data_IF_131303528772
#
_entry.id   IF_131303528772
#
_cell.length_a   1.000
_cell.length_b   1.000
_cell.length_c   1.000
_cell.angle_alpha   90.00
_cell.angle_beta   90.00
_cell.angle_gamma   90.00
#
_symmetry.space_group_name_H-M   'P 1'
#
loop_
_entity.id
_entity.type
_entity.pdbx_description
1 polymer ?
#
# COMPACT_ATOMS: atom_id res chain seq x y z
N UNK A 1 10.66 6.18 -8.37
CA UNK A 1 9.56 5.84 -7.47
C UNK A 1 9.21 5.16 -7.38
N UNK A 2 8.73 4.23 -6.01
CA UNK A 2 8.37 2.69 -5.95
C UNK A 2 6.75 2.96 -5.11
N UNK A 3 5.95 2.39 -5.63
CA UNK A 3 4.59 1.89 -4.02
C UNK A 3 5.39 0.27 -4.11
N UNK A 4 5.41 -0.05 -2.38
CA UNK A 4 5.23 -0.94 -1.69
C UNK A 4 4.56 -1.60 -0.90
N UNK A 5 4.61 -2.23 -0.96
CA UNK A 5 3.32 -3.42 0.22
C UNK A 5 4.08 -4.16 1.24
N UNK A 6 3.79 -4.37 2.36
CA UNK A 6 4.40 -5.21 3.14
C UNK A 6 3.12 -5.76 3.99
N UNK A 7 3.61 -7.51 4.49
CA UNK A 7 2.53 -7.77 5.41
C UNK A 7 3.52 -8.18 6.86
N UNK A 8 2.91 -8.63 7.49
CA UNK A 8 3.93 -9.63 8.87
C UNK A 8 4.11 -10.75 8.43
N UNK A 9 4.05 -11.59 7.33
CA UNK A 9 4.52 -12.55 6.88
C UNK A 9 5.94 -12.10 5.67
N UNK A 10 5.93 -11.18 5.54
CA UNK A 10 7.05 -10.14 4.19
C UNK A 10 6.25 -9.32 3.68
N UNK A 11 7.66 -9.12 2.59
CA UNK A 11 6.77 -8.34 1.40
C UNK A 11 5.74 -9.16 0.24
N UNK A 12 5.00 -8.42 -0.04
CA UNK A 12 3.99 -8.39 -0.83
C UNK A 12 4.45 -8.45 -2.64
N UNK A 13 4.30 -6.49 -2.39
CA UNK A 13 4.07 -6.50 -4.12
C UNK A 13 5.29 -5.06 -3.76
N UNK A 14 6.05 -4.33 -4.44
CA UNK A 14 6.58 -3.80 -5.43
C UNK A 14 6.39 -3.36 -6.70
N UNK A 15 5.76 -2.28 -7.09
CA UNK A 15 5.28 -1.18 -8.00
C UNK A 15 6.29 -0.23 -8.46
N UNK A 16 7.31 -0.12 -9.83
CA UNK A 16 7.80 0.79 -9.97
C UNK A 16 7.00 1.86 -10.72
N UNK A 17 7.17 3.38 -10.07
CA UNK A 17 6.46 4.52 -11.25
C UNK A 17 7.74 5.08 -12.28
N UNK A 18 7.60 4.68 -13.10
CA UNK A 18 8.46 5.32 -14.47
C UNK A 18 8.42 6.53 -14.55
N UNK A 19 8.96 7.64 -13.89
CA UNK A 19 8.74 8.58 -14.29
C UNK A 19 6.93 9.38 -13.77
N UNK A 20 6.35 8.78 -13.36
CA UNK A 20 5.02 9.32 -13.13
C UNK A 20 4.44 9.60 -11.68
N UNK A 21 3.54 10.39 -11.16
CA UNK A 21 3.03 10.25 -9.96
C UNK A 21 1.97 9.37 -10.02
N UNK A 22 1.66 9.50 -8.63
CA UNK A 22 0.15 8.54 -8.42
C UNK A 22 -0.60 8.88 -8.07
N UNK A 23 -1.99 8.88 -8.42
CA UNK A 23 -2.87 9.07 -8.77
C UNK A 23 -4.32 8.53 -8.14
N UNK A 24 -5.17 8.83 -7.94
CA UNK A 24 -6.14 7.72 -7.45
C UNK A 24 -6.40 6.44 -8.61
N UNK A 25 -6.72 7.11 -9.80
CA UNK A 25 -7.50 6.17 -10.63
C UNK A 25 -5.91 4.82 -11.24
N UNK A 26 -4.74 5.55 -10.94
CA UNK A 26 -3.86 4.67 -11.41
C UNK A 26 -3.54 3.85 -10.19
N UNK A 27 -3.84 3.88 -9.17
CA UNK A 27 -3.85 3.32 -7.66
C UNK A 27 -5.14 2.38 -7.62
N UNK A 28 -6.53 2.94 -7.97
CA UNK A 28 -7.26 1.84 -7.69
C UNK A 28 -7.30 0.55 -9.10
N UNK A 29 -6.96 1.00 -10.32
CA UNK A 29 -7.26 0.38 -11.51
C UNK A 29 -5.81 -0.50 -12.16
N UNK A 30 -4.62 0.06 -11.55
CA UNK A 30 -3.33 -0.72 -11.53
C UNK A 30 -2.26 -1.28 -10.14
N UNK A 31 -2.11 -0.37 -9.51
CA UNK A 31 -1.43 -0.82 -8.21
C UNK A 31 -2.23 -1.87 -7.48
N UNK A 32 -3.57 -1.72 -7.16
CA UNK A 32 -4.53 -2.19 -5.50
C UNK A 32 -4.48 -3.54 -6.35
N UNK A 33 -5.13 -4.10 -7.98
CA UNK A 33 -5.48 -5.20 -8.56
C UNK A 33 -3.87 -5.88 -8.48
N UNK A 34 -3.06 -5.28 -9.07
CA UNK A 34 -1.31 -6.53 -8.54
C UNK A 34 -1.52 -6.82 -7.08
N UNK A 35 -1.23 -5.99 -6.37
CA UNK A 35 -1.15 -6.66 -4.62
C UNK A 35 -1.85 -7.52 -4.37
N UNK A 36 -3.51 -7.24 -4.60
CA UNK A 36 -5.15 -8.21 -4.15
C UNK A 36 -3.95 -9.72 -5.22
N UNK A 37 -4.01 -9.81 -6.66
CA UNK A 37 -3.33 -10.80 -7.26
C UNK A 37 -2.23 -11.19 -6.62
N UNK A 38 -1.01 -10.78 -5.99
CA UNK A 38 -0.60 -11.48 -5.39
C UNK A 38 -0.79 -12.10 -3.93
N UNK A 39 -2.02 -11.37 -2.84
CA UNK A 39 -1.96 -11.91 -2.12
C UNK A 39 -3.26 -13.07 -2.09
N UNK A 40 -3.58 -13.18 -3.47
CA UNK A 40 -4.43 -14.10 -3.93
C UNK A 40 -3.78 -15.53 -4.13
N UNK A 41 -2.41 -15.49 -4.71
CA UNK A 41 -1.78 -16.47 -4.91
C UNK A 41 -1.24 -17.76 -3.74
N UNK A 42 -1.36 -17.01 -2.34
CA UNK A 42 -1.80 -17.83 -1.57
C UNK A 42 -2.58 -18.64 -1.09
N UNK A 43 -3.84 -17.67 -1.30
CA UNK A 43 -5.16 -17.72 -0.70
C UNK A 43 -6.35 -16.79 -1.29
N UNK A 44 -7.02 -16.76 -2.19
CA UNK A 44 -7.89 -16.04 -2.38
C UNK A 44 -8.98 -15.68 -1.69
N UNK A 45 -9.26 -16.35 -0.72
CA UNK A 45 -10.28 -16.42 -0.19
C UNK A 45 -10.26 -15.73 1.14
N UNK A 46 -8.76 -15.61 1.49
CA UNK A 46 -8.15 -14.64 2.66
C UNK A 46 -8.64 -12.84 2.67
N UNK A 47 -9.34 -12.53 4.00
CA UNK A 47 -9.24 -10.90 4.31
C UNK A 47 -8.23 -10.19 4.48
N UNK A 48 -7.92 -9.57 4.29
CA UNK A 48 -6.92 -8.59 4.57
C UNK A 48 -7.49 -7.49 4.86
N UNK A 49 -7.07 -6.93 6.03
CA UNK A 49 -6.98 -5.49 6.78
C UNK A 49 -5.61 -4.47 5.80
N UNK A 50 -5.84 -3.21 5.20
CA UNK A 50 -5.27 -2.91 4.47
C UNK A 50 -4.79 -1.15 5.43
N UNK A 51 -3.55 -1.12 5.86
CA UNK A 51 -3.23 0.10 6.67
C UNK A 51 -2.27 0.80 5.64
N UNK A 52 -2.83 2.65 5.43
CA UNK A 52 -1.94 3.22 4.38
C UNK A 52 -2.54 4.65 4.98
N UNK A 53 -1.95 5.29 4.60
CA UNK A 53 -1.93 7.27 5.09
C UNK A 53 -3.06 7.68 4.23
N UNK A 54 -3.87 8.96 5.10
CA UNK A 54 -5.11 9.67 4.06
C UNK A 54 -4.45 10.27 3.16
N UNK A 55 -3.73 10.68 2.06
CA UNK A 55 -3.44 10.98 0.85
C UNK A 55 -4.48 11.03 0.47
N UNK A 56 -4.83 12.28 -0.76
CA UNK A 56 -6.22 12.51 -1.20
C UNK A 56 -6.45 11.28 -2.42
N UNK A 57 -5.35 10.56 -2.78
CA UNK A 57 -5.46 9.68 -3.93
C UNK A 57 -5.99 8.15 -3.06
N UNK A 58 -5.59 7.85 -1.60
CA UNK A 58 -6.21 6.83 -1.05
C UNK A 58 -7.12 7.25 -0.90
N UNK A 59 -7.94 8.18 -0.64
CA UNK A 59 -8.85 8.51 -0.15
C UNK A 59 -10.46 9.27 -1.01
N UNK A 60 -9.63 9.01 -2.52
CA UNK A 60 -10.64 9.37 -3.20
C UNK A 60 -11.66 8.29 -3.60
N UNK A 61 -13.04 8.58 -4.33
CA UNK A 61 -14.45 7.77 -4.65
C UNK A 61 -13.88 6.15 -5.45
N UNK A 62 -12.76 6.60 -6.46
CA UNK A 62 -12.51 5.07 -7.02
C UNK A 62 -12.00 4.05 -6.14
N UNK A 63 -10.96 5.22 -5.36
CA UNK A 63 -10.36 3.92 -4.74
C UNK A 63 -11.10 3.13 -3.40
N UNK A 64 -12.12 4.16 -2.77
CA UNK A 64 -13.36 3.66 -2.24
C UNK A 64 -14.32 2.58 -2.50
N UNK A 65 -14.58 2.65 -3.88
CA UNK A 65 -15.47 1.72 -4.57
C UNK A 65 -14.42 0.59 -4.80
N UNK A 66 -12.89 0.69 -5.48
CA UNK A 66 -12.33 -0.35 -4.97
C UNK A 66 -12.34 -1.24 -3.92
N UNK A 67 -11.82 -0.58 -2.76
CA UNK A 67 -11.96 -1.32 -1.59
C UNK A 67 -13.15 -2.04 -1.47
N UNK A 68 -14.23 -1.69 -1.03
CA UNK A 68 -15.86 -2.28 -1.12
C UNK A 68 -16.14 -3.03 -2.32
N UNK A 69 -16.06 -3.57 -3.00
CA UNK A 69 -15.99 -4.51 -4.60
C UNK A 69 -15.10 -5.30 -4.12
N UNK A 70 -14.49 -5.40 -3.53
CA UNK A 70 -13.15 -6.30 -3.30
C UNK A 70 -13.11 -6.78 -1.61
N UNK A 71 -13.70 -6.21 -0.70
CA UNK A 71 -14.54 -6.40 0.57
C UNK A 71 -13.05 -6.17 1.51
N UNK A 72 -12.04 -5.14 0.93
CA UNK A 72 -10.85 -5.21 1.66
C UNK A 72 -11.58 -3.78 3.10
N UNK A 73 -10.95 -4.32 4.28
CA UNK A 73 -11.32 -3.66 5.29
C UNK A 73 -9.72 -2.44 5.28
N UNK A 74 -10.22 -1.12 5.56
CA UNK A 74 -9.31 -0.30 5.89
C UNK A 74 -9.09 -0.19 7.67
N UNK A 75 -8.05 0.13 7.85
CA UNK A 75 -7.36 0.16 9.47
C UNK A 75 -7.40 1.86 9.23
N UNK A 76 -7.85 2.72 10.45
CA UNK A 76 -8.18 4.17 9.81
C UNK A 76 -6.80 4.34 10.43
N UNK A 77 -6.39 5.50 9.58
CA UNK A 77 -4.96 6.04 10.00
C UNK A 77 -4.96 7.56 10.10
N UNK A 78 -4.44 7.66 11.51
CA UNK A 78 -4.55 9.17 12.41
C UNK A 78 -3.67 10.35 11.77
N UNK A 79 -3.86 11.64 11.81
CA UNK A 79 -3.40 12.57 10.63
C UNK A 79 -2.36 12.50 11.83
N UNK A 80 -0.76 12.84 10.89
CA UNK A 80 0.21 12.60 11.99
C UNK A 80 0.89 11.94 12.52
N UNK A 81 0.53 10.68 12.33
CA UNK A 81 0.53 9.06 13.51
C UNK A 81 1.64 8.43 12.91
N UNK A 82 3.17 9.57 12.02
CA UNK A 82 3.96 8.30 11.73
C UNK A 82 4.60 7.81 12.53
N UNK A 83 4.63 7.68 13.30
CA UNK A 83 5.13 6.81 14.74
C UNK A 83 3.84 5.74 15.07
N UNK A 84 2.57 5.44 14.01
CA UNK A 84 1.69 4.60 14.31
C UNK A 84 1.65 3.54 12.77
N UNK A 85 2.56 4.23 12.06
CA UNK A 85 2.85 3.26 10.90
C UNK A 85 3.90 2.86 10.77
N UNK A 86 3.80 1.03 10.28
CA UNK A 86 5.11 0.72 10.12
C UNK A 86 5.96 0.63 8.93
N UNK A 87 5.25 1.31 8.35
CA UNK A 87 6.21 1.97 7.10
C UNK A 87 7.03 2.91 7.46
N UNK A 88 6.64 3.89 8.03
CA UNK A 88 7.08 4.89 8.18
C UNK A 88 8.33 5.09 9.90
N UNK A 89 8.07 4.46 10.74
CA UNK A 89 8.87 4.11 11.79
C UNK A 89 9.69 3.15 11.48
N UNK A 90 9.80 1.82 10.76
CA UNK A 90 10.30 0.70 10.81
C UNK A 90 10.78 0.23 9.43
N UNK A 91 10.18 0.26 8.35
CA UNK A 91 10.59 -0.18 7.28
C UNK A 91 11.25 0.71 6.32
N UNK A 92 10.67 2.10 5.95
CA UNK A 92 11.44 3.22 5.22
C UNK A 92 12.46 3.55 5.70
N UNK A 93 13.10 3.75 7.06
CA UNK A 93 14.19 4.17 7.52
C UNK A 93 15.04 2.82 7.51
N UNK A 94 14.85 1.79 7.28
CA UNK A 94 15.55 0.42 6.83
C UNK A 94 16.01 0.74 5.46
N UNK A 95 15.24 0.64 4.72
CA UNK A 95 15.64 0.94 3.58
C UNK A 95 16.45 2.39 3.03
N UNK A 96 16.13 3.60 3.77
CA UNK A 96 17.42 4.38 4.17
C UNK A 96 18.34 4.01 3.67
N UNK A 97 18.72 2.96 5.26
CA UNK A 97 19.96 3.08 5.77
C UNK A 97 20.49 2.45 4.98
N UNK A 98 19.85 0.98 4.13
CA UNK A 98 20.43 0.38 3.03
C UNK A 98 21.11 1.14 1.37
N UNK A 99 20.24 1.94 1.38
CA UNK A 99 20.09 2.95 -0.01
C UNK A 99 21.31 4.51 0.70
N UNK A 100 21.70 4.78 1.89
CA UNK A 100 22.39 5.61 2.07
C UNK A 100 24.07 5.43 1.60
N UNK A 101 24.49 4.39 1.03
CA UNK A 101 25.56 3.75 0.54
C UNK A 101 26.49 3.47 2.17
N UNK A 102 28.01 3.83 1.51
CA UNK A 102 29.18 4.00 2.58
C UNK A 102 29.11 5.57 2.85
#
# INVERSE_FOLDING_TARGET
MVVTFGSKTGHVATIPLYGHTVYAEWYATICLPQVDSELCKQNCNRRFILHHNNMSFHTAHITKEFFELNNIELLVYLPYSAELSPDDFYTLPKIKNKLRGQ
#
